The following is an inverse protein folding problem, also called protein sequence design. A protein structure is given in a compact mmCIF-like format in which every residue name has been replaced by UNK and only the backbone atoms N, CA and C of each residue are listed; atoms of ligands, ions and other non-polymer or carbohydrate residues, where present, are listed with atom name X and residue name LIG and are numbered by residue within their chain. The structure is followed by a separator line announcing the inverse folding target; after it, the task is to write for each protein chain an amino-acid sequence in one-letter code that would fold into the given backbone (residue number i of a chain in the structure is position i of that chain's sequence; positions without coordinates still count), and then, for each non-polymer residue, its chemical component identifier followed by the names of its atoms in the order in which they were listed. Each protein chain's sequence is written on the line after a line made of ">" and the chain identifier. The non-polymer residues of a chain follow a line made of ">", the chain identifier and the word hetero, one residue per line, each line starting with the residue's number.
data_IF_824414089484
#
_entry.id   IF_824414089484
#
_cell.length_a   1.000
_cell.length_b   1.000
_cell.length_c   1.000
_cell.angle_alpha   90.00
_cell.angle_beta   90.00
_cell.angle_gamma   90.00
#
_symmetry.space_group_name_H-M   'P 1'
#
loop_
_entity.id
_entity.type
_entity.pdbx_description
1 polymer ?
#
# COMPACT_ATOMS: atom_id res chain seq x y z
N UNK A 1 5.06 -32.88 -16.62
CA UNK A 1 5.46 -32.52 -16.19
C UNK A 1 5.41 -30.85 -16.15
N UNK A 2 5.33 -30.26 -14.99
CA UNK A 2 5.54 -28.89 -14.28
C UNK A 2 6.71 -28.26 -15.60
N UNK A 3 6.92 -26.85 -16.34
CA UNK A 3 8.35 -26.41 -16.78
C UNK A 3 9.12 -25.83 -15.48
N UNK A 4 10.10 -26.62 -15.09
CA UNK A 4 11.02 -26.66 -14.66
C UNK A 4 11.66 -25.14 -14.23
N UNK A 5 12.14 -24.00 -13.30
CA UNK A 5 12.00 -22.65 -12.93
C UNK A 5 10.92 -21.83 -13.18
N UNK A 6 9.82 -22.53 -13.17
CA UNK A 6 8.64 -21.30 -13.45
C UNK A 6 8.79 -20.78 -13.19
N UNK A 7 9.01 -20.06 -11.64
CA UNK A 7 9.29 -19.09 -10.95
C UNK A 7 9.51 -17.56 -11.67
N UNK A 8 10.46 -17.96 -12.78
CA UNK A 8 11.30 -16.84 -13.87
C UNK A 8 10.09 -16.13 -14.20
N UNK A 9 8.75 -17.19 -14.66
CA UNK A 9 8.13 -16.43 -15.34
C UNK A 9 6.58 -16.56 -15.18
N UNK A 10 7.19 -16.50 -13.94
CA UNK A 10 5.24 -16.64 -12.64
C UNK A 10 5.95 -14.29 -12.12
N UNK A 11 4.64 -13.68 -12.06
CA UNK A 11 4.27 -12.29 -11.21
C UNK A 11 3.76 -12.45 -10.64
N UNK A 12 4.10 -12.13 -8.92
CA UNK A 12 3.41 -11.84 -8.23
C UNK A 12 2.79 -10.46 -8.46
N UNK A 13 1.58 -10.15 -8.77
CA UNK A 13 0.52 -8.62 -8.70
C UNK A 13 -0.41 -8.74 -7.52
N UNK A 14 -0.18 -7.41 -7.13
CA UNK A 14 -1.14 -7.00 -5.34
C UNK A 14 -2.38 -6.95 -6.46
N UNK A 15 -3.34 -7.30 -5.11
CA UNK A 15 -4.81 -7.38 -5.77
C UNK A 15 -4.97 -5.78 -4.80
N UNK A 16 -5.11 -4.85 -5.37
CA UNK A 16 -5.68 -3.39 -4.56
C UNK A 16 -6.76 -2.99 -4.36
N UNK A 17 -7.63 -3.69 -4.95
CA UNK A 17 -9.08 -3.59 -4.76
C UNK A 17 -9.48 -4.03 -3.25
N UNK A 18 -8.97 -5.58 -3.29
CA UNK A 18 -8.99 -6.38 -2.26
C UNK A 18 -8.53 -5.53 -0.95
N UNK A 19 -6.87 -5.17 -0.99
CA UNK A 19 -6.66 -4.39 -0.03
C UNK A 19 -7.20 -3.13 0.39
N UNK A 20 -7.89 -2.33 -0.93
CA UNK A 20 -8.55 -0.82 -0.26
C UNK A 20 -10.16 -1.04 0.15
N UNK A 21 -10.74 -2.52 -0.46
CA UNK A 21 -12.27 -2.78 0.07
C UNK A 21 -12.00 -3.59 1.42
N UNK A 22 -11.28 -4.06 1.42
CA UNK A 22 -10.94 -4.77 3.55
C UNK A 22 -10.23 -3.83 4.06
N UNK A 23 -9.49 -2.97 4.08
CA UNK A 23 -9.43 -1.85 5.09
C UNK A 23 -9.81 -0.44 4.32
N UNK A 24 -11.61 -0.74 3.67
CA UNK A 24 -12.12 0.77 3.76
C UNK A 24 -11.50 1.72 3.28
N UNK A 25 -10.28 1.87 2.34
CA UNK A 25 -9.76 2.17 1.91
C UNK A 25 -8.85 4.15 2.91
N UNK A 26 -9.15 3.33 4.11
CA UNK A 26 -9.42 4.78 5.24
C UNK A 26 -7.60 4.48 6.03
N UNK A 27 -6.67 5.14 5.96
CA UNK A 27 -5.81 5.13 6.70
C UNK A 27 -5.36 6.09 7.32
N UNK A 28 -4.58 5.77 8.50
CA UNK A 28 -3.94 7.45 8.91
C UNK A 28 -2.39 7.12 8.95
N UNK A 29 -2.49 9.41 7.99
CA UNK A 29 -0.94 9.24 7.84
C UNK A 29 0.19 9.59 8.93
N UNK A 30 1.34 9.01 8.65
CA UNK A 30 2.23 9.32 9.92
C UNK A 30 3.49 10.07 9.27
N UNK A 31 4.13 9.78 8.07
CA UNK A 31 4.74 10.82 7.37
C UNK A 31 5.46 10.31 6.28
N UNK A 32 5.62 11.40 5.60
CA UNK A 32 6.47 11.55 3.85
C UNK A 32 7.68 11.62 3.65
N UNK A 33 8.08 11.65 2.91
CA UNK A 33 9.36 11.71 2.19
C UNK A 33 9.87 11.84 0.43
N UNK A 34 10.29 13.07 -0.18
CA UNK A 34 10.21 12.87 -1.61
C UNK A 34 10.44 11.39 -1.98
N UNK A 35 10.07 11.34 -3.11
CA UNK A 35 10.71 10.07 -4.39
C UNK A 35 10.50 10.71 -5.39
N UNK A 36 11.65 10.11 -5.91
CA UNK A 36 12.14 9.79 -7.60
C UNK A 36 13.02 8.55 -7.56
N UNK A 37 11.92 8.25 -8.79
CA UNK A 37 12.82 6.73 -9.30
C UNK A 37 14.45 6.65 -9.63
N UNK A 38 15.09 5.65 -9.48
CA UNK A 38 16.58 6.03 -9.93
C UNK A 38 16.51 4.98 -11.30
N UNK A 39 15.43 4.47 -11.73
CA UNK A 39 15.20 3.98 -13.11
C UNK A 39 14.35 5.22 -14.01
N UNK A 40 13.55 5.71 -13.49
CA UNK A 40 13.19 6.93 -14.65
C UNK A 40 13.00 8.18 -13.51
N UNK A 41 13.80 9.16 -14.03
CA UNK A 41 13.93 10.33 -13.94
C UNK A 41 12.31 11.05 -13.54
N UNK A 42 11.80 10.88 -14.37
CA UNK A 42 10.38 11.80 -14.48
C UNK A 42 9.55 10.79 -13.75
N UNK A 43 9.79 9.94 -12.77
CA UNK A 43 8.71 9.14 -11.95
C UNK A 43 9.22 10.14 -10.63
N UNK A 44 8.47 11.17 -10.61
CA UNK A 44 8.58 11.81 -9.31
C UNK A 44 7.30 11.50 -8.45
N UNK A 45 7.17 12.24 -7.28
CA UNK A 45 6.21 11.92 -5.84
C UNK A 45 6.63 11.78 -4.83
N UNK A 46 5.85 11.38 -4.01
CA UNK A 46 6.05 11.46 -2.75
C UNK A 46 5.93 10.11 -2.31
N UNK A 47 6.92 9.66 -0.97
CA UNK A 47 6.37 8.51 -0.58
C UNK A 47 5.92 8.79 0.77
N UNK A 48 5.14 7.97 1.14
CA UNK A 48 4.06 8.57 2.35
C UNK A 48 4.17 6.59 3.41
N UNK A 49 3.91 7.11 4.53
CA UNK A 49 3.89 6.21 5.58
C UNK A 49 2.43 6.10 6.04
N UNK A 50 1.54 5.10 6.19
CA UNK A 50 0.54 5.19 6.50
C UNK A 50 0.26 3.56 7.28
N UNK A 51 -0.97 4.03 8.40
CA UNK A 51 -0.92 3.15 9.56
C UNK A 51 -1.98 2.81 8.98
N UNK A 52 -2.72 1.57 8.99
CA UNK A 52 -3.73 0.94 9.05
C UNK A 52 -4.94 0.91 9.91
N UNK A 53 -5.97 1.54 9.86
CA UNK A 53 -7.28 1.67 10.80
C UNK A 53 -8.28 0.70 10.84
N UNK A 54 -8.47 -0.03 9.99
CA UNK A 54 -9.49 -1.64 9.58
C UNK A 54 -9.32 -2.39 8.94
N UNK A 55 -9.17 -3.58 8.67
CA UNK A 55 -8.85 -4.49 8.11
C UNK A 55 -9.89 -5.92 8.64
N UNK A 56 -10.44 -6.22 7.20
CA UNK A 56 -11.99 -7.11 7.82
C UNK A 56 -10.87 -8.50 6.87
N UNK A 57 -9.54 -8.49 6.42
CA UNK A 57 -9.87 -9.54 5.85
C UNK A 57 -9.46 -11.20 7.04
N UNK A 58 -9.92 -11.86 6.09
CA UNK A 58 -9.73 -13.14 6.93
C UNK A 58 -8.68 -14.08 6.78
N UNK A 59 -7.31 -13.82 7.71
CA UNK A 59 -5.89 -14.27 6.98
C UNK A 59 -6.00 -16.26 7.64
N UNK A 60 -6.83 -16.44 7.96
CA UNK A 60 -7.06 -17.96 8.46
C UNK A 60 -6.37 -18.20 9.71
N UNK A 61 -5.72 -19.32 9.81
CA UNK A 61 -4.84 -19.84 11.14
C UNK A 61 -3.97 -20.03 10.81
N UNK A 62 -2.89 -20.04 11.80
CA UNK A 62 -1.64 -20.16 11.18
C UNK A 62 -1.28 -21.68 11.91
N UNK A 63 -0.80 -22.72 10.78
CA UNK A 63 -0.80 -24.26 10.86
C UNK A 63 0.16 -24.60 11.56
N UNK A 64 1.24 -23.71 12.37
CA UNK A 64 2.42 -24.58 12.92
C UNK A 64 1.89 -24.30 14.38
N UNK A 65 1.16 -23.13 14.62
CA UNK A 65 0.38 -22.27 16.15
C UNK A 65 -1.02 -22.93 16.58
N UNK A 66 -1.57 -23.31 15.35
CA UNK A 66 -2.77 -23.11 15.49
C UNK A 66 -3.86 -22.06 16.01
N UNK A 67 -3.26 -20.96 15.92
CA UNK A 67 -3.64 -19.63 16.29
C UNK A 67 -3.97 -18.55 15.19
N UNK A 68 -5.25 -18.04 15.20
CA UNK A 68 -5.77 -16.82 14.09
C UNK A 68 -4.82 -16.25 13.83
N UNK A 69 -4.15 -16.01 12.31
CA UNK A 69 -3.42 -14.67 12.12
C UNK A 69 -3.62 -13.41 12.67
N UNK A 70 -3.03 -12.65 12.61
CA UNK A 70 -2.83 -11.14 13.50
C UNK A 70 -3.77 -10.33 12.05
N UNK A 71 -4.29 -9.50 12.23
CA UNK A 71 -4.70 -8.67 11.40
C UNK A 71 -3.87 -7.47 11.69
N UNK A 72 -3.75 -6.82 9.78
CA UNK A 72 -3.10 -5.55 9.88
C UNK A 72 -3.14 -4.52 10.67
N UNK A 73 -4.44 -4.41 11.60
CA UNK A 73 -5.15 -2.72 12.10
C UNK A 73 -3.76 -2.27 13.00
N UNK A 74 -3.00 -1.24 13.05
CA UNK A 74 -1.93 -0.75 13.92
C UNK A 74 -0.59 -1.07 12.99
N UNK A 75 -0.74 -2.08 11.91
CA UNK A 75 0.39 -1.99 10.97
C UNK A 75 0.88 -0.81 10.21
N UNK A 76 1.88 -0.81 9.65
CA UNK A 76 2.32 0.63 8.98
C UNK A 76 2.63 0.21 7.90
N UNK A 77 2.29 0.73 6.59
CA UNK A 77 3.26 0.53 5.35
C UNK A 77 3.76 1.59 4.40
N UNK A 78 4.25 1.77 3.47
CA UNK A 78 4.46 2.49 2.84
C UNK A 78 3.70 2.27 1.48
N UNK A 79 3.51 3.93 0.66
CA UNK A 79 3.13 3.60 -0.91
C UNK A 79 3.68 5.10 -1.60
N UNK A 80 4.13 4.82 -2.25
CA UNK A 80 4.59 5.95 -3.34
C UNK A 80 3.15 6.88 -4.17
N UNK A 81 3.19 8.31 -3.99
CA UNK A 81 2.34 8.86 -4.54
C UNK A 81 2.76 9.76 -6.09
N UNK A 82 2.80 9.01 -7.10
CA UNK A 82 3.40 9.42 -8.10
C UNK A 82 2.55 10.93 -9.38
N UNK A 83 2.67 11.69 -8.62
CA UNK A 83 1.97 12.80 -8.81
C UNK A 83 2.78 14.08 -9.10
N UNK A 84 4.17 13.75 -9.42
CA UNK A 84 4.82 14.81 -9.89
C UNK A 84 5.55 16.04 -8.30
N UNK A 85 4.90 15.58 -7.81
CA UNK A 85 4.78 16.50 -6.27
C UNK A 85 5.86 16.16 -5.25
N UNK A 86 7.02 16.95 -4.84
CA UNK A 86 7.69 16.55 -3.57
C UNK A 86 7.37 16.39 -2.30
N UNK A 87 5.90 17.28 -2.26
CA UNK A 87 5.59 17.02 -0.94
C UNK A 87 3.99 17.41 -0.87
N UNK A 88 3.08 16.96 0.32
CA UNK A 88 1.56 16.79 0.46
C UNK A 88 1.48 17.53 1.40
N UNK A 89 0.51 18.03 1.01
CA UNK A 89 -0.15 19.25 2.22
C UNK A 89 -1.24 18.18 3.50
N UNK A 90 -0.31 17.45 4.28
CA UNK A 90 -0.74 16.08 5.16
C UNK A 90 -0.27 16.59 6.42
N UNK A 91 -1.19 16.00 7.50
CA UNK A 91 -0.40 16.12 9.02
C UNK A 91 -0.37 15.05 9.19
N UNK A 92 0.59 14.62 10.44
CA UNK A 92 0.93 13.50 11.00
C UNK A 92 -0.56 13.33 11.65
N UNK A 93 -1.28 11.88 11.80
CA UNK A 93 -2.93 11.93 12.01
C UNK A 93 -3.92 12.15 11.52
N UNK A 94 -3.62 12.90 10.10
CA UNK A 94 -4.90 13.26 9.15
C UNK A 94 -5.08 11.87 8.51
N UNK A 95 -6.75 11.41 8.24
CA UNK A 95 -7.01 10.16 7.81
C UNK A 95 -7.17 10.32 6.20
N UNK A 96 -6.68 9.33 5.59
CA UNK A 96 -6.64 9.41 3.97
C UNK A 96 -7.31 8.38 3.66
N UNK A 97 -7.21 8.91 1.93
CA UNK A 97 -7.63 7.36 1.28
C UNK A 97 -6.64 7.74 -0.06
N UNK A 98 -6.63 6.04 -0.95
CA UNK A 98 -5.39 6.40 -1.70
C UNK A 98 -6.67 5.97 -3.22
N UNK A 99 -6.20 6.95 -4.05
CA UNK A 99 -6.80 6.61 -5.54
C UNK A 99 -5.59 6.04 -6.51
N UNK A 100 -6.02 5.93 -7.89
CA UNK A 100 -5.60 5.22 -9.17
C UNK A 100 -4.39 4.51 -8.93
N UNK A 101 -4.18 3.66 -8.31
CA UNK A 101 -3.72 2.46 -8.12
C UNK A 101 -2.97 2.31 -9.69
N UNK A 102 -1.33 1.98 -9.67
CA UNK A 102 -0.71 1.69 -10.81
C UNK A 102 -0.06 0.34 -11.14
N UNK A 103 -1.07 -0.58 -11.45
CA UNK A 103 -0.74 -2.18 -11.08
C UNK A 103 1.17 -2.21 -11.79
N UNK A 104 1.08 -1.45 -13.12
CA UNK A 104 2.57 -1.95 -13.89
C UNK A 104 3.69 -1.42 -13.32
N UNK A 105 3.51 -0.67 -12.14
CA UNK A 105 4.43 0.02 -11.61
C UNK A 105 4.31 -0.49 -9.95
N UNK A 106 3.75 -1.54 -9.73
CA UNK A 106 3.59 -1.98 -8.20
C UNK A 106 3.50 -3.17 -8.25
N UNK A 107 4.56 -3.55 -7.07
CA UNK A 107 4.90 -5.04 -6.92
C UNK A 107 5.22 -5.61 -5.85
N UNK A 108 5.00 -7.05 -5.47
CA UNK A 108 5.73 -7.59 -4.69
C UNK A 108 6.92 -8.15 -4.94
N UNK A 109 8.09 -7.93 -3.95
CA UNK A 109 9.49 -8.75 -4.45
C UNK A 109 9.84 -9.11 -3.43
N UNK A 110 10.05 -10.55 -3.27
CA UNK A 110 10.27 -11.01 -2.09
C UNK A 110 9.41 -10.82 -0.48
N UNK A 111 9.97 -9.79 0.54
CA UNK A 111 9.28 -9.12 1.11
C UNK A 111 8.96 -7.87 1.27
N UNK A 112 8.96 -7.26 0.39
CA UNK A 112 8.88 -5.98 0.05
C UNK A 112 7.98 -5.43 -1.27
N UNK A 113 6.73 -4.72 -0.65
CA UNK A 113 5.74 -4.37 -1.34
C UNK A 113 6.10 -2.77 -1.88
N UNK A 114 6.31 -3.07 -3.15
CA UNK A 114 6.13 -1.19 -3.86
C UNK A 114 4.46 -1.26 -4.02
N UNK A 115 3.98 -0.45 -3.59
CA UNK A 115 2.97 0.25 -3.78
C UNK A 115 2.89 1.44 -4.55
N UNK A 116 1.96 1.66 -5.49
CA UNK A 116 2.10 2.99 -6.15
C UNK A 116 0.73 3.52 -6.83
N UNK A 117 0.30 4.67 -6.34
CA UNK A 117 -1.15 5.31 -6.48
C UNK A 117 -0.78 6.62 -6.83
N UNK A 118 -2.03 7.11 -7.97
CA UNK A 118 -1.79 8.41 -8.56
C UNK A 118 -2.39 9.64 -7.42
N UNK A 119 -3.47 9.15 -6.78
CA UNK A 119 -3.52 10.56 -5.45
C UNK A 119 -3.60 9.62 -4.47
N UNK A 120 -3.24 10.54 -3.76
CA UNK A 120 -4.09 10.73 -1.97
C UNK A 120 -4.86 11.63 -1.47
N UNK A 121 -6.12 11.59 -0.92
CA UNK A 121 -6.95 12.49 -0.38
C UNK A 121 -7.33 12.57 1.22
N UNK A 122 -7.32 13.60 1.94
CA UNK A 122 -8.05 13.72 3.06
C UNK A 122 -9.04 13.24 3.46
N UNK A 123 -9.15 12.46 4.18
CA UNK A 123 -10.93 11.96 4.53
C UNK A 123 -11.09 13.37 5.16
N UNK A 124 -12.80 14.29 5.06
CA UNK A 124 -12.85 15.03 6.16
C UNK A 124 -13.89 14.23 6.65
N UNK A 125 -13.39 13.85 8.29
CA UNK A 125 -14.56 13.47 8.87
C UNK A 125 -15.35 14.28 9.62
N UNK A 126 -16.57 14.97 8.97
CA UNK A 126 -17.30 15.24 9.64
C UNK A 126 -17.69 15.53 11.00
N UNK A 127 -17.23 16.19 11.73
CA UNK A 127 -17.77 15.77 13.20
C UNK A 127 -18.80 16.34 13.56
N UNK A 128 -19.55 15.09 13.54
CA UNK A 128 -21.13 15.20 13.82
C UNK A 128 -21.16 15.23 15.30
#
# INVERSE_FOLDING_TARGET
>A
MPLQNSYVYTQTIIDSDKLLTNTKNTFRYVSQRPYQSKKNPEETGVSVTLLVLYDSTDYGTDKKTGMPRESNVFNSFDVTILNKKSYLDLKKGDTVSLAGFIPEKSFAIGFDLLLRFREIKKVQTDEK
#
